data_IF_760079754959
#
_entry.id   IF_760079754959
#
_cell.length_a   1.000
_cell.length_b   1.000
_cell.length_c   1.000
_cell.angle_alpha   90.00
_cell.angle_beta   90.00
_cell.angle_gamma   90.00
#
_symmetry.space_group_name_H-M   'P 1'
#
loop_
_entity.id
_entity.type
_entity.pdbx_description
1 polymer ?
#
# COMPACT_ATOMS: atom_id res chain seq x y z
N UNK A 1 -8.32 -6.80 9.52
CA UNK A 1 -7.91 -4.43 10.09
C UNK A 1 -8.12 -3.96 8.63
N UNK A 2 -9.17 -3.00 8.81
CA UNK A 2 -9.05 -1.86 7.67
C UNK A 2 -8.66 -0.37 8.48
N UNK A 3 -8.01 -0.02 7.82
CA UNK A 3 -7.52 1.47 8.41
C UNK A 3 -7.84 2.41 7.35
N UNK A 4 -8.26 3.79 7.51
CA UNK A 4 -8.55 4.57 6.50
C UNK A 4 -7.74 5.88 7.04
N UNK A 5 -6.84 6.51 6.52
CA UNK A 5 -6.27 7.98 7.13
C UNK A 5 -6.82 8.82 6.18
N UNK A 6 -7.43 9.94 6.76
CA UNK A 6 -7.82 11.60 5.84
C UNK A 6 -6.71 12.01 6.62
N UNK A 7 -6.03 13.07 5.84
CA UNK A 7 -5.12 14.13 6.49
C UNK A 7 -5.83 15.49 5.20
N UNK A 8 -6.06 16.31 5.90
CA UNK A 8 -6.81 17.16 5.27
C UNK A 8 -5.19 18.45 5.92
N UNK A 9 -4.93 18.86 4.73
CA UNK A 9 -3.80 20.12 5.00
C UNK A 9 -4.54 21.76 4.49
N UNK A 10 -4.98 22.51 5.39
CA UNK A 10 -5.24 23.92 5.24
C UNK A 10 -4.74 24.53 4.23
N UNK A 11 -5.03 24.96 2.91
CA UNK A 11 -4.05 25.59 1.28
C UNK A 11 -3.29 25.02 0.93
N UNK A 12 -3.32 23.31 1.51
CA UNK A 12 -2.68 22.73 0.34
C UNK A 12 -3.05 21.73 -0.04
N UNK A 13 -4.30 21.05 0.18
CA UNK A 13 -5.37 20.04 -0.16
C UNK A 13 -5.35 18.70 0.82
N UNK A 14 -6.20 17.60 0.28
CA UNK A 14 -6.56 16.26 1.36
C UNK A 14 -6.02 14.80 0.49
N UNK A 15 -4.88 14.54 1.42
CA UNK A 15 -4.70 13.39 1.19
C UNK A 15 -5.98 11.72 1.82
N UNK A 16 -5.96 10.92 1.14
CA UNK A 16 -6.68 9.72 1.52
C UNK A 16 -6.06 8.22 1.59
N UNK A 17 -5.78 8.12 2.44
CA UNK A 17 -4.83 6.57 2.29
C UNK A 17 -5.90 5.72 2.60
N UNK A 18 -5.84 4.77 2.23
CA UNK A 18 -6.84 3.10 2.88
C UNK A 18 -6.10 1.93 2.57
N UNK A 19 -6.23 1.13 3.86
CA UNK A 19 -5.20 -0.65 3.95
C UNK A 19 -6.07 -0.95 4.46
N UNK A 20 -6.51 -2.26 3.70
CA UNK A 20 -6.59 -3.45 4.37
C UNK A 20 -5.55 -4.77 4.67
N UNK A 21 -6.00 -4.94 5.33
CA UNK A 21 -5.31 -6.74 6.13
C UNK A 21 -6.47 -7.57 6.11
N UNK A 22 -6.46 -8.60 5.81
CA UNK A 22 -7.04 -10.06 5.82
C UNK A 22 -6.60 -11.03 6.14
N UNK A 23 -6.29 -11.93 7.15
CA UNK A 23 -5.39 -13.27 7.30
C UNK A 23 -6.89 -14.32 6.87
N UNK A 24 -6.48 -14.88 5.77
CA UNK A 24 -7.42 -16.11 5.56
C UNK A 24 -6.87 -17.08 6.08
N UNK A 25 -5.77 -17.54 6.59
CA UNK A 25 -5.73 -18.56 7.09
C UNK A 25 -4.78 -18.51 8.52
N UNK A 26 -4.70 -19.02 9.50
CA UNK A 26 -3.81 -19.05 10.62
C UNK A 26 -4.04 -20.51 11.21
N UNK A 27 -3.26 -20.67 11.79
CA UNK A 27 -2.77 -22.03 12.54
C UNK A 27 -1.40 -22.23 13.62
N UNK A 28 -0.96 -22.85 13.86
CA UNK A 28 0.18 -23.02 14.90
C UNK A 28 1.60 -22.54 14.21
N UNK A 29 1.72 -23.32 13.24
CA UNK A 29 2.94 -22.54 12.16
C UNK A 29 2.67 -22.03 10.71
N UNK A 30 1.52 -21.59 10.87
CA UNK A 30 1.35 -21.30 9.32
C UNK A 30 0.04 -19.78 9.57
N UNK A 31 0.73 -19.04 8.93
CA UNK A 31 -0.30 -17.64 9.17
C UNK A 31 -0.32 -17.05 7.78
N UNK A 32 -1.28 -16.93 7.14
CA UNK A 32 -1.19 -16.27 5.55
C UNK A 32 -2.33 -15.40 5.31
N UNK A 33 -1.68 -14.14 5.34
CA UNK A 33 -2.37 -12.69 5.16
C UNK A 33 -2.38 -12.34 3.85
N UNK A 34 -3.62 -11.30 3.68
CA UNK A 34 -3.62 -10.68 2.39
C UNK A 34 -3.80 -8.89 2.48
N UNK A 35 -2.80 -8.31 1.73
CA UNK A 35 -2.94 -6.90 2.00
C UNK A 35 -3.44 -6.44 1.05
N UNK A 36 -4.19 -5.20 0.90
CA UNK A 36 -4.27 -4.28 0.14
C UNK A 36 -4.39 -2.94 0.19
N UNK A 37 -3.52 -1.83 -0.45
CA UNK A 37 -3.51 -0.47 -0.31
C UNK A 37 -3.76 -0.19 -1.38
N UNK A 38 -4.64 1.10 -0.99
CA UNK A 38 -4.81 2.49 -1.61
C UNK A 38 -4.11 3.94 -1.14
N UNK A 39 -4.08 4.56 -2.11
CA UNK A 39 -3.57 5.98 -1.50
C UNK A 39 -4.02 7.22 -2.80
N UNK A 40 -4.72 7.90 -2.32
CA UNK A 40 -5.05 8.80 -3.62
C UNK A 40 -5.02 10.66 -2.49
N UNK A 41 -4.08 11.21 -3.58
CA UNK A 41 -3.93 12.60 -3.48
C UNK A 41 -4.39 13.38 -4.22
N UNK A 42 -5.08 14.29 -3.57
CA UNK A 42 -6.16 15.67 -3.87
C UNK A 42 -5.77 16.78 -3.35
N UNK A 43 -4.86 17.44 -3.97
CA UNK A 43 -4.43 18.49 -3.90
C UNK A 43 -5.40 19.59 -4.14
N UNK A 44 -5.69 21.20 -3.73
CA UNK A 44 -6.24 22.01 -4.07
C UNK A 44 -5.80 22.86 -3.96
N UNK A 45 -4.56 22.82 -4.61
CA UNK A 45 -3.69 24.01 -5.06
C UNK A 45 -3.24 23.51 -6.53
N UNK A 46 -3.51 24.63 -7.40
CA UNK A 46 -2.73 24.52 -8.57
C UNK A 46 -1.11 24.08 -8.29
N UNK A 47 -0.59 23.09 -9.18
CA UNK A 47 0.78 22.97 -9.17
C UNK A 47 1.32 22.11 -8.50
N UNK A 48 0.11 21.19 -7.50
CA UNK A 48 1.03 19.92 -6.96
C UNK A 48 0.63 18.54 -7.61
N UNK A 49 1.06 17.67 -7.12
CA UNK A 49 1.18 16.11 -7.83
C UNK A 49 0.02 15.44 -7.13
N UNK A 50 -0.53 14.88 -7.85
CA UNK A 50 -1.82 14.03 -7.68
C UNK A 50 -0.98 12.37 -7.71
N UNK A 51 -0.82 11.83 -6.46
CA UNK A 51 0.23 10.26 -6.77
C UNK A 51 -1.77 9.37 -6.67
N UNK A 52 -1.41 8.45 -6.95
CA UNK A 52 -2.76 7.50 -6.99
C UNK A 52 -1.75 6.20 -6.91
N UNK A 53 -1.96 5.38 -5.91
CA UNK A 53 -1.29 4.41 -5.65
C UNK A 53 -2.54 3.13 -5.56
N UNK A 54 -2.04 1.71 -5.94
CA UNK A 54 -3.77 1.04 -6.01
C UNK A 54 -2.49 -0.52 -5.93
N UNK A 55 -2.48 -1.20 -4.97
CA UNK A 55 -1.50 -2.37 -4.90
C UNK A 55 -2.71 -3.14 -3.49
N UNK A 56 -1.80 -4.32 -3.52
CA UNK A 56 -1.76 -5.53 -2.58
C UNK A 56 -0.55 -6.40 -2.59
N UNK A 57 -0.79 -7.32 -1.46
CA UNK A 57 0.38 -8.25 -1.16
C UNK A 57 -0.55 -9.51 -0.01
N UNK A 58 0.99 -10.21 -0.26
CA UNK A 58 0.66 -11.77 0.09
C UNK A 58 1.33 -12.04 1.14
N UNK A 59 1.20 -12.18 2.55
CA UNK A 59 2.01 -12.46 3.70
C UNK A 59 2.32 -13.91 4.28
N UNK A 60 2.79 -14.57 3.90
CA UNK A 60 2.85 -16.06 4.33
C UNK A 60 4.04 -16.27 5.54
N UNK A 61 3.76 -16.87 6.71
CA UNK A 61 4.74 -16.59 7.64
C UNK A 61 4.35 -18.38 7.82
N UNK A 62 5.32 -18.84 7.95
CA UNK A 62 6.06 -20.48 8.98
C UNK A 62 6.31 -20.33 9.97
N UNK A 63 5.80 -20.98 10.80
CA UNK A 63 6.63 -20.35 12.35
C UNK A 63 6.69 -19.04 12.87
N UNK A 64 7.07 -18.42 14.15
CA UNK A 64 7.91 -17.50 13.86
C UNK A 64 9.06 -16.76 13.63
N UNK A 65 9.75 -17.86 13.06
CA UNK A 65 10.92 -17.79 13.14
C UNK A 65 11.30 -17.44 11.43
N UNK A 66 9.97 -17.40 9.93
CA UNK A 66 9.91 -17.29 8.95
C UNK A 66 9.23 -16.70 8.68
N UNK A 67 9.02 -15.49 7.71
CA UNK A 67 7.88 -15.03 6.57
C UNK A 67 8.70 -14.61 5.41
N UNK A 68 7.53 -14.92 4.38
CA UNK A 68 7.86 -13.93 3.42
C UNK A 68 6.70 -13.21 3.06
N UNK A 69 6.93 -12.08 2.57
CA UNK A 69 5.53 -11.23 1.82
C UNK A 69 5.88 -10.67 0.87
N UNK A 70 5.06 -11.30 -0.06
CA UNK A 70 4.85 -10.61 -2.29
C UNK A 70 3.97 -9.33 -1.82
N UNK A 71 4.57 -8.27 -2.07
CA UNK A 71 3.66 -7.26 -2.37
C UNK A 71 3.62 -6.82 -4.00
N UNK A 72 2.49 -6.38 -4.45
CA UNK A 72 2.33 -5.63 -5.95
C UNK A 72 1.33 -4.71 -5.70
N UNK A 73 1.57 -3.83 -7.08
CA UNK A 73 0.82 -3.12 -7.24
C UNK A 73 1.39 -2.03 -7.92
N UNK A 74 -0.03 -0.81 -8.41
CA UNK A 74 0.65 0.19 -9.53
C UNK A 74 0.60 1.73 -8.73
N UNK A 75 1.62 2.48 -9.17
CA UNK A 75 1.76 3.67 -8.60
C UNK A 75 1.61 4.77 -9.73
N UNK A 76 1.10 6.06 -9.84
CA UNK A 76 0.29 6.70 -10.76
C UNK A 76 0.89 8.63 -10.37
N UNK A 77 1.58 8.84 -10.87
CA UNK A 77 2.24 10.09 -10.60
C UNK A 77 1.66 10.97 -11.73
N UNK A 78 0.66 11.86 -11.74
CA UNK A 78 0.25 12.73 -12.26
C UNK A 78 0.21 13.90 -11.48
N UNK A 79 1.16 14.89 -12.24
CA UNK A 79 1.69 15.98 -11.91
C UNK A 79 1.08 16.81 -13.27
N UNK A 80 1.34 18.66 -13.07
CA UNK A 80 1.05 19.11 -13.99
C UNK A 80 2.07 19.44 -14.93
N UNK A 81 2.88 19.39 -14.72
CA UNK A 81 4.07 19.47 -15.42
C UNK A 81 4.45 18.16 -15.92
N UNK A 82 4.28 17.33 -15.28
CA UNK A 82 4.98 15.54 -15.74
C UNK A 82 3.60 14.42 -15.36
N UNK A 83 2.69 14.00 -16.47
CA UNK A 83 1.96 13.37 -16.52
C UNK A 83 3.10 11.83 -16.55
N UNK A 84 3.15 10.88 -15.62
CA UNK A 84 3.77 9.79 -15.21
C UNK A 84 2.50 8.67 -15.98
N UNK A 85 2.81 7.22 -16.62
CA UNK A 85 1.40 6.40 -16.45
C UNK A 85 2.05 5.70 -15.37
N UNK A 86 0.71 4.29 -15.35
CA UNK A 86 0.87 3.63 -14.37
C UNK A 86 2.21 2.96 -14.10
N UNK A 87 2.82 2.97 -13.16
CA UNK A 87 4.21 2.51 -12.77
C UNK A 87 4.26 1.19 -12.17
N UNK A 88 4.02 -0.16 -12.57
CA UNK A 88 4.43 -1.08 -11.80
C UNK A 88 5.39 -1.00 -10.48
N UNK A 89 5.45 -1.47 -9.34
CA UNK A 89 5.83 -1.85 -8.16
C UNK A 89 5.32 -3.20 -7.72
N UNK A 90 6.84 -4.11 -7.22
CA UNK A 90 6.92 -5.59 -6.98
C UNK A 90 7.72 -5.73 -5.96
N UNK A 91 7.59 -5.88 -5.10
CA UNK A 91 8.19 -6.43 -3.63
C UNK A 91 8.21 -7.52 -3.29
N UNK A 92 9.63 -8.09 -2.53
CA UNK A 92 9.67 -9.56 -2.44
C UNK A 92 10.78 -9.33 -1.29
N UNK A 93 9.83 -9.35 0.45
CA UNK A 93 10.61 -9.59 1.37
C UNK A 93 10.45 -11.06 2.16
N UNK A 94 12.17 -11.51 2.72
CA UNK A 94 11.98 -12.56 3.27
C UNK A 94 12.83 -12.19 4.76
N UNK A 95 11.92 -12.36 5.64
CA UNK A 95 12.01 -12.30 7.30
C UNK A 95 12.35 -13.54 7.95
N UNK A 96 13.65 -13.45 8.49
CA UNK A 96 13.92 -14.61 9.17
C UNK A 96 14.25 -14.34 10.86
N UNK A 97 13.78 -14.30 11.55
CA UNK A 97 14.08 -14.22 12.86
C UNK A 97 14.58 -15.59 13.88
N UNK A 98 15.84 -15.38 14.68
CA UNK A 98 16.67 -15.89 14.86
C UNK A 98 15.93 -16.67 16.62
#
# INVERSE_FOLDING_TARGET
MVTVMKETIPGFGSKLNGAGHATLFNNDKHNIGANAFISKNMPNIPNVTNINTVGGGLDYTYNPTSTVNFSAGFKKFDSPLVSSGWQPNFGLTFGRSF
#
